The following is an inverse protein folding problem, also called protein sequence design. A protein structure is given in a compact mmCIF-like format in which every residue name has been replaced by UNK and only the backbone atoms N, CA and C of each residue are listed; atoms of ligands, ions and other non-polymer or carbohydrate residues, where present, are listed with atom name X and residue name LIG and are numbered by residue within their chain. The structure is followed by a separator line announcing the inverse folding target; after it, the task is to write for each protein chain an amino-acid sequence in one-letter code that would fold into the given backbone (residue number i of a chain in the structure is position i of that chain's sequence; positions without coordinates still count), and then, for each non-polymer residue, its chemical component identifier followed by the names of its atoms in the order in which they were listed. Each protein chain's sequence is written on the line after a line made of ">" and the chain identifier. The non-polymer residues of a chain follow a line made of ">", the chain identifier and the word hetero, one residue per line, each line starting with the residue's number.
data_IF_265166859779
#
_entry.id   IF_265166859779
#
_cell.length_a   1.000
_cell.length_b   1.000
_cell.length_c   1.000
_cell.angle_alpha   90.00
_cell.angle_beta   90.00
_cell.angle_gamma   90.00
#
_symmetry.space_group_name_H-M   'P 1'
#
loop_
_entity.id
_entity.type
_entity.pdbx_description
1 polymer ?
#
# COMPACT_ATOMS: atom_id res chain seq x y z
N UNK A 1 1.63 12.85 -7.82
CA UNK A 1 2.04 13.38 -6.53
C UNK A 1 2.45 14.93 -5.94
N UNK A 2 4.06 15.50 -7.09
CA UNK A 2 4.62 16.79 -6.12
C UNK A 2 3.73 17.61 -6.55
N UNK A 3 2.19 17.91 -7.39
CA UNK A 3 1.63 19.11 -7.56
C UNK A 3 0.50 18.87 -6.24
N UNK A 4 0.40 17.88 -5.92
CA UNK A 4 -1.04 17.66 -4.71
C UNK A 4 -0.08 18.09 -3.47
N UNK A 5 1.32 17.87 -3.45
CA UNK A 5 1.95 17.56 -2.31
C UNK A 5 2.13 19.61 -2.54
N UNK A 6 2.54 20.13 -3.26
CA UNK A 6 2.48 21.85 -3.40
C UNK A 6 0.72 22.50 -2.65
N UNK A 7 -0.17 21.70 -3.54
CA UNK A 7 -1.51 22.66 -3.00
C UNK A 7 -2.07 21.93 -2.04
N UNK A 8 -1.45 20.70 -1.40
CA UNK A 8 -1.68 20.27 0.12
C UNK A 8 -0.76 21.38 1.02
N UNK A 9 0.81 22.07 0.99
CA UNK A 9 0.95 23.10 1.52
C UNK A 9 0.26 24.35 1.12
N UNK A 10 -0.08 25.03 -0.15
CA UNK A 10 -0.95 25.72 0.24
C UNK A 10 -1.67 25.94 0.72
N UNK A 11 -3.09 25.28 0.89
CA UNK A 11 -4.05 24.97 1.54
C UNK A 11 -4.25 24.88 2.89
N UNK A 12 -3.01 24.37 3.21
CA UNK A 12 -2.62 24.63 4.85
C UNK A 12 -1.89 25.58 5.59
N UNK A 13 -1.60 27.15 4.17
CA UNK A 13 -1.22 28.52 4.72
C UNK A 13 0.07 28.18 4.88
N UNK A 14 1.04 27.02 4.19
CA UNK A 14 2.27 26.57 3.72
C UNK A 14 2.98 27.80 2.54
N UNK A 15 3.77 28.03 2.25
CA UNK A 15 4.50 28.37 1.52
C UNK A 15 5.21 27.74 0.24
N UNK A 16 5.21 27.60 -0.91
CA UNK A 16 5.42 26.74 -2.18
C UNK A 16 7.59 26.72 -2.21
N UNK A 17 7.69 28.10 -2.28
CA UNK A 17 8.77 28.49 -2.63
C UNK A 17 9.60 28.12 -1.21
N UNK A 18 9.16 27.50 0.06
CA UNK A 18 9.80 26.76 0.92
C UNK A 18 9.58 25.41 0.89
N UNK A 19 9.30 25.03 -0.24
CA UNK A 19 9.44 23.28 -0.46
C UNK A 19 10.12 22.69 -1.44
N UNK A 20 11.67 21.78 -0.97
CA UNK A 20 12.10 21.57 -1.64
C UNK A 20 11.84 20.19 -2.36
N UNK A 21 11.51 19.97 -3.97
CA UNK A 21 11.04 18.74 -4.50
C UNK A 21 12.18 18.15 -5.28
N UNK A 22 12.59 16.44 -4.73
CA UNK A 22 13.33 15.48 -5.16
C UNK A 22 12.36 14.09 -5.77
N UNK A 23 13.61 13.81 -6.42
CA UNK A 23 12.58 12.66 -7.27
C UNK A 23 13.56 12.18 -8.02
N UNK A 24 13.90 10.60 -8.45
CA UNK A 24 14.57 9.77 -9.42
C UNK A 24 13.41 9.00 -10.57
N UNK A 25 13.49 8.88 -11.64
CA UNK A 25 12.72 8.06 -12.14
C UNK A 25 13.16 7.01 -13.50
N UNK A 26 13.67 5.92 -13.56
CA UNK A 26 14.43 4.86 -14.34
C UNK A 26 13.85 5.08 -16.33
N UNK A 27 12.71 5.42 -16.40
CA UNK A 27 12.15 5.11 -17.68
C UNK A 27 12.36 6.86 -18.15
N UNK A 28 12.96 7.28 -19.30
CA UNK A 28 13.51 8.29 -19.91
C UNK A 28 11.99 9.29 -20.28
N UNK A 29 11.40 8.95 -20.44
CA UNK A 29 10.09 9.64 -20.97
C UNK A 29 9.26 9.87 -19.89
N UNK A 30 8.82 8.88 -18.61
CA UNK A 30 8.78 9.80 -17.85
C UNK A 30 9.32 10.62 -16.60
N UNK A 31 10.47 10.56 -17.09
CA UNK A 31 11.66 11.31 -16.46
C UNK A 31 11.14 12.91 -17.26
N UNK A 32 11.15 13.17 -18.12
CA UNK A 32 10.84 14.13 -19.43
C UNK A 32 9.37 14.88 -19.17
N UNK A 33 8.21 13.56 -18.84
CA UNK A 33 7.27 14.32 -18.14
C UNK A 33 6.85 14.76 -16.87
N UNK A 34 7.37 14.15 -16.18
CA UNK A 34 7.47 14.75 -14.70
C UNK A 34 7.96 16.26 -14.58
N UNK A 35 9.85 16.25 -15.61
CA UNK A 35 10.08 17.92 -15.38
C UNK A 35 9.24 18.80 -16.06
N UNK A 36 8.49 18.26 -17.61
CA UNK A 36 7.36 19.45 -18.05
C UNK A 36 5.97 19.46 -16.76
N UNK A 37 6.02 18.42 -16.24
CA UNK A 37 4.90 18.14 -15.17
C UNK A 37 4.92 19.79 -13.92
N UNK A 38 6.25 19.36 -13.40
CA UNK A 38 6.75 20.26 -12.87
C UNK A 38 6.30 21.98 -13.30
N UNK A 39 7.31 22.13 -14.79
CA UNK A 39 7.26 23.37 -15.17
C UNK A 39 5.99 23.80 -15.39
N UNK A 40 5.06 23.04 -15.73
CA UNK A 40 3.41 23.87 -16.08
C UNK A 40 3.05 23.90 -14.93
N UNK A 41 3.55 23.49 -14.16
CA UNK A 41 2.71 23.71 -12.29
C UNK A 41 3.54 24.68 -11.94
N UNK A 42 4.49 25.28 -12.64
CA UNK A 42 5.94 26.83 -11.66
C UNK A 42 6.16 26.05 -10.53
N UNK A 43 6.68 24.79 -10.33
CA UNK A 43 7.36 24.14 -9.42
C UNK A 43 8.68 23.86 -9.90
N UNK A 44 9.34 23.78 -9.33
CA UNK A 44 11.18 23.71 -9.21
C UNK A 44 11.37 22.31 -8.44
N UNK A 45 12.17 21.46 -9.08
CA UNK A 45 12.46 20.20 -8.29
C UNK A 45 13.68 19.60 -8.90
N UNK A 46 14.63 18.71 -8.02
CA UNK A 46 15.62 18.16 -8.29
C UNK A 46 15.14 16.94 -8.99
N UNK A 47 15.30 16.01 -10.34
CA UNK A 47 15.36 15.24 -10.62
C UNK A 47 15.75 14.27 -10.94
N UNK A 48 16.98 14.72 -10.66
CA UNK A 48 17.90 14.41 -11.16
C UNK A 48 18.92 14.91 -12.43
N UNK A 49 20.05 14.54 -13.35
CA UNK A 49 20.75 14.33 -14.17
C UNK A 49 19.95 13.99 -15.39
N UNK A 50 19.21 12.84 -15.01
CA UNK A 50 18.68 11.89 -16.27
C UNK A 50 18.09 10.88 -15.52
N UNK A 51 17.05 9.97 -16.79
CA UNK A 51 16.60 8.62 -16.66
C UNK A 51 17.90 7.75 -15.65
N UNK A 52 17.30 7.20 -14.70
CA UNK A 52 18.50 6.17 -13.80
C UNK A 52 17.89 5.17 -12.91
N UNK A 53 18.32 4.06 -12.85
CA UNK A 53 17.54 3.03 -11.60
C UNK A 53 18.02 3.76 -10.65
N UNK A 54 17.15 3.60 -9.28
CA UNK A 54 17.23 3.98 -8.40
C UNK A 54 18.03 3.01 -7.19
N UNK A 55 18.19 1.59 -7.68
CA UNK A 55 18.92 1.11 -7.02
C UNK A 55 20.26 1.06 -7.45
N UNK A 56 20.84 1.41 -8.66
CA UNK A 56 22.06 1.26 -9.17
C UNK A 56 22.58 2.13 -9.06
N UNK A 57 21.84 3.68 -9.17
CA UNK A 57 22.04 5.04 -9.86
C UNK A 57 21.60 5.76 -9.01
N UNK A 58 21.42 5.84 -7.49
CA UNK A 58 21.19 6.67 -6.99
C UNK A 58 21.67 7.94 -7.18
N UNK A 59 21.00 9.17 -7.71
CA UNK A 59 21.56 10.51 -7.71
C UNK A 59 21.82 11.59 -6.87
N UNK A 60 20.78 11.29 -5.75
CA UNK A 60 20.34 11.73 -4.58
C UNK A 60 21.40 11.16 -2.93
N UNK A 61 22.28 10.71 -2.96
CA UNK A 61 22.93 9.65 -1.96
C UNK A 61 23.29 10.34 -0.92
N UNK A 62 23.33 11.77 -0.85
CA UNK A 62 23.45 12.56 0.68
C UNK A 62 22.10 13.11 0.96
N UNK A 63 20.99 12.91 -0.02
CA UNK A 63 19.89 13.68 0.32
C UNK A 63 19.27 13.00 1.72
N UNK A 64 18.36 13.90 2.77
CA UNK A 64 17.54 13.42 3.46
C UNK A 64 16.30 14.05 3.91
N UNK A 65 15.45 13.79 3.09
CA UNK A 65 13.93 14.31 3.20
C UNK A 65 12.98 14.34 4.56
N UNK A 66 12.83 15.36 5.10
CA UNK A 66 11.71 15.53 6.13
C UNK A 66 10.04 14.75 5.46
N UNK A 67 9.88 14.21 4.57
CA UNK A 67 8.80 14.13 3.69
C UNK A 67 9.26 12.96 2.62
N UNK A 68 8.96 11.84 2.60
CA UNK A 68 8.91 10.67 1.48
C UNK A 68 7.31 10.45 1.08
N UNK A 69 7.48 10.21 -0.50
CA UNK A 69 5.49 9.65 -1.18
C UNK A 69 6.22 9.04 -1.81
N UNK A 70 5.57 7.74 -1.84
CA UNK A 70 5.97 6.69 -3.15
C UNK A 70 5.02 5.33 -3.15
N UNK A 71 4.81 4.97 -4.14
CA UNK A 71 4.28 4.10 -4.99
C UNK A 71 4.75 3.50 -5.95
N UNK A 72 5.88 3.07 -5.45
CA UNK A 72 6.69 1.96 -6.13
C UNK A 72 6.37 0.76 -6.83
N UNK A 73 7.18 0.27 -8.16
CA UNK A 73 6.35 -0.87 -8.89
C UNK A 73 6.15 -2.08 -8.16
N UNK A 74 4.77 -2.79 -7.46
CA UNK A 74 4.60 -3.56 -6.78
C UNK A 74 5.14 -4.81 -7.37
N UNK A 75 5.69 -5.77 -6.24
CA UNK A 75 6.16 -7.13 -6.03
C UNK A 75 7.11 -7.18 -7.80
N UNK A 76 8.11 -6.37 -7.86
CA UNK A 76 8.96 -6.16 -8.41
C UNK A 76 9.90 -7.53 -8.57
N UNK A 77 9.88 -8.44 -9.61
CA UNK A 77 11.09 -9.39 -9.80
C UNK A 77 12.30 -9.17 -10.37
N UNK A 78 13.11 -9.72 -10.54
CA UNK A 78 14.39 -9.40 -11.09
C UNK A 78 15.04 -8.11 -11.01
N UNK A 79 14.64 -7.46 -10.09
CA UNK A 79 15.19 -6.17 -9.99
C UNK A 79 16.69 -6.20 -9.63
N UNK A 80 17.64 -7.32 -10.02
CA UNK A 80 19.23 -6.99 -9.50
C UNK A 80 19.43 -7.21 -8.03
N UNK A 81 18.88 -7.53 -7.31
CA UNK A 81 19.02 -7.47 -5.93
C UNK A 81 20.65 -8.36 -5.80
N UNK A 82 20.91 -9.58 -5.72
CA UNK A 82 22.16 -10.27 -6.32
C UNK A 82 23.08 -9.51 -5.95
N UNK A 83 23.23 -8.05 -7.16
CA UNK A 83 24.52 -7.30 -7.42
C UNK A 83 24.36 -6.13 -5.88
N UNK A 84 23.26 -6.59 -5.07
CA UNK A 84 23.46 -5.14 -4.04
C UNK A 84 23.22 -5.78 -2.50
N UNK A 85 24.26 -7.26 -2.50
CA UNK A 85 24.45 -7.76 -1.06
C UNK A 85 24.61 -6.90 0.00
N UNK A 86 26.08 -6.23 -0.45
CA UNK A 86 26.60 -5.28 0.79
C UNK A 86 25.74 -4.03 0.56
N UNK A 87 25.09 -3.38 0.24
CA UNK A 87 24.09 -2.33 -0.41
C UNK A 87 24.35 -1.62 1.42
N UNK A 88 24.42 -0.73 1.82
CA UNK A 88 24.53 0.32 2.86
C UNK A 88 23.23 0.49 3.31
N UNK A 89 21.85 0.48 2.69
CA UNK A 89 21.08 0.76 2.69
C UNK A 89 19.93 -0.44 3.27
N UNK A 90 21.10 -2.01 2.99
CA UNK A 90 19.99 -2.46 3.76
C UNK A 90 19.93 -2.92 5.24
N UNK A 91 19.76 -1.61 6.02
CA UNK A 91 19.94 -2.22 7.65
C UNK A 91 19.62 -3.30 8.12
N UNK A 92 18.28 -2.84 7.72
CA UNK A 92 16.81 -4.09 8.21
C UNK A 92 17.34 -5.69 7.80
N UNK A 93 17.90 -6.04 6.90
CA UNK A 93 18.63 -7.15 5.98
C UNK A 93 18.14 -6.89 4.89
N UNK A 94 19.00 -8.47 4.45
CA UNK A 94 18.75 -7.93 2.50
C UNK A 94 18.13 -8.35 2.40
N UNK A 95 17.17 -7.64 0.92
CA UNK A 95 15.77 -7.58 0.57
C UNK A 95 16.27 -8.90 0.15
N UNK A 96 14.94 -10.13 -0.25
CA UNK A 96 14.64 -11.35 -1.53
C UNK A 96 14.87 -10.67 -2.71
N UNK A 97 15.88 -11.23 -3.51
CA UNK A 97 15.39 -11.42 -5.30
C UNK A 97 14.44 -11.18 -5.74
N UNK A 98 13.39 -11.93 -5.45
CA UNK A 98 12.39 -12.16 -6.28
C UNK A 98 11.34 -11.34 -5.71
N UNK A 99 11.58 -10.07 -5.01
CA UNK A 99 10.70 -9.41 -4.28
C UNK A 99 11.33 -7.35 -3.77
N UNK A 100 11.12 -6.86 -4.31
CA UNK A 100 11.71 -5.22 -4.45
C UNK A 100 10.52 -4.64 -3.52
N UNK A 101 9.76 -5.01 -2.77
CA UNK A 101 8.95 -4.55 -2.13
C UNK A 101 9.68 -3.86 -0.95
N UNK A 102 10.39 -4.54 -0.32
CA UNK A 102 11.24 -4.12 1.27
C UNK A 102 12.62 -3.62 0.99
N UNK A 103 12.92 -3.90 -0.07
CA UNK A 103 14.66 -3.19 -0.69
C UNK A 103 13.83 -1.20 -1.28
N UNK A 104 12.69 -1.23 -2.06
CA UNK A 104 12.47 0.05 -1.98
C UNK A 104 11.83 0.54 -0.30
N UNK A 105 11.15 0.06 0.58
CA UNK A 105 11.29 0.36 1.25
C UNK A 105 12.47 1.09 2.27
N UNK A 106 13.69 -0.36 2.35
CA UNK A 106 14.86 0.45 3.51
C UNK A 106 15.84 1.36 2.47
N UNK A 107 15.83 1.35 0.91
CA UNK A 107 15.85 2.79 0.56
C UNK A 107 15.43 4.08 1.10
N UNK A 108 14.09 3.87 1.18
CA UNK A 108 13.51 5.31 1.36
C UNK A 108 13.55 6.21 2.85
N UNK A 109 13.59 4.48 3.89
CA UNK A 109 13.98 4.80 4.73
C UNK A 109 15.84 5.81 5.48
N UNK A 110 16.34 4.97 3.96
CA UNK A 110 17.72 5.53 4.14
C UNK A 110 17.91 6.76 3.69
N UNK A 111 17.44 7.10 2.77
CA UNK A 111 16.53 8.96 2.77
C UNK A 111 15.97 9.20 3.81
N UNK A 112 15.08 9.27 4.31
CA UNK A 112 14.27 9.55 5.35
C UNK A 112 15.47 10.85 6.70
N UNK A 113 15.08 11.76 7.09
CA UNK A 113 15.63 12.40 7.87
C UNK A 113 15.18 12.38 8.95
N UNK A 114 16.72 12.38 10.32
CA UNK A 114 16.24 12.02 11.61
C UNK A 114 15.04 12.04 12.19
N UNK A 115 13.89 13.26 11.77
CA UNK A 115 12.62 13.27 12.07
C UNK A 115 11.83 13.20 11.11
N UNK A 116 12.02 12.28 9.95
CA UNK A 116 11.42 12.30 9.15
C UNK A 116 10.10 11.71 8.94
N UNK A 117 9.12 11.72 8.02
CA UNK A 117 7.74 11.03 8.17
C UNK A 117 7.64 10.42 6.31
N UNK A 118 7.27 8.99 6.20
CA UNK A 118 7.15 8.36 4.67
C UNK A 118 5.30 7.84 4.55
N UNK A 119 5.54 8.58 3.25
CA UNK A 119 3.86 7.31 3.45
C UNK A 119 4.39 6.41 1.99
N UNK A 120 4.07 5.26 2.23
CA UNK A 120 4.37 4.33 0.99
C UNK A 120 3.06 2.98 0.72
N UNK A 121 2.91 3.51 -0.55
CA UNK A 121 2.04 2.33 -1.13
C UNK A 121 2.57 1.11 -1.30
N UNK A 122 2.01 -0.05 -1.00
CA UNK A 122 2.22 -1.68 -1.61
C UNK A 122 1.59 -2.43 -1.19
N UNK A 123 1.23 -3.36 -2.28
CA UNK A 123 0.64 -4.27 -2.19
C UNK A 123 0.19 -5.33 -0.79
N UNK A 124 -0.94 -5.38 -0.20
CA UNK A 124 -1.40 -6.10 0.68
C UNK A 124 -0.46 -7.43 1.45
N UNK A 125 0.19 -8.06 0.23
CA UNK A 125 0.60 -9.37 0.44
C UNK A 125 2.20 -8.62 1.17
N UNK A 126 2.52 -7.64 0.90
CA UNK A 126 3.51 -7.26 2.33
C UNK A 126 3.68 -7.19 3.75
N UNK A 127 2.34 -6.84 4.01
CA UNK A 127 1.65 -7.32 5.13
C UNK A 127 2.13 -8.30 6.15
N UNK A 128 1.98 -9.82 5.27
CA UNK A 128 1.84 -11.13 5.73
C UNK A 128 2.97 -11.82 5.41
N UNK A 129 4.04 -11.36 3.81
CA UNK A 129 5.08 -12.10 3.43
C UNK A 129 5.72 -12.69 4.66
N UNK A 130 6.39 -13.61 4.50
CA UNK A 130 6.83 -14.22 5.48
C UNK A 130 8.86 -14.87 4.80
N UNK A 131 9.43 -15.61 5.09
CA UNK A 131 10.90 -15.64 5.30
C UNK A 131 11.54 -14.04 5.20
N UNK A 132 12.33 -13.97 4.47
CA UNK A 132 13.23 -12.45 4.66
C UNK A 132 12.36 -11.35 4.66
N UNK A 133 11.19 -11.42 3.86
CA UNK A 133 10.64 -9.66 4.40
C UNK A 133 9.70 -9.91 5.44
N UNK A 134 9.51 -11.02 6.06
CA UNK A 134 9.28 -11.29 7.28
C UNK A 134 9.87 -10.76 8.51
N UNK A 135 11.18 -11.22 8.45
CA UNK A 135 12.41 -10.75 9.33
C UNK A 135 12.59 -9.29 9.22
N UNK A 136 12.84 -8.89 7.97
CA UNK A 136 12.77 -7.74 7.61
C UNK A 136 12.02 -6.41 8.07
N UNK A 137 10.76 -7.00 8.20
CA UNK A 137 9.36 -6.18 8.79
C UNK A 137 9.58 -6.19 10.06
N UNK A 138 9.95 -7.48 10.71
CA UNK A 138 10.13 -7.49 12.36
C UNK A 138 10.84 -6.59 13.11
N UNK A 139 12.47 -6.77 11.98
CA UNK A 139 12.79 -5.76 12.54
C UNK A 139 12.88 -4.29 12.45
N UNK A 140 11.54 -4.09 11.89
CA UNK A 140 11.28 -2.10 11.00
C UNK A 140 10.65 -2.08 12.16
N UNK A 141 9.79 -3.15 12.76
CA UNK A 141 8.42 -2.77 13.69
C UNK A 141 9.50 -2.96 15.04
N UNK A 142 10.36 -3.53 15.53
CA UNK A 142 11.18 -3.30 16.90
C UNK A 142 12.08 -2.41 16.82
N UNK A 143 12.45 -1.20 15.13
CA UNK A 143 13.26 -0.26 15.54
C UNK A 143 12.05 1.13 15.91
N UNK A 144 10.99 0.48 16.36
CA UNK A 144 9.49 1.21 16.60
C UNK A 144 9.04 2.64 15.07
N UNK A 145 9.38 2.27 13.77
CA UNK A 145 9.68 3.04 12.96
C UNK A 145 7.86 2.79 12.50
N UNK A 146 7.09 2.11 12.15
CA UNK A 146 5.44 2.07 11.61
C UNK A 146 5.05 2.41 12.25
N UNK A 147 4.19 3.91 12.49
CA UNK A 147 3.15 4.29 12.84
C UNK A 147 1.96 4.61 12.33
N UNK A 148 2.02 3.91 11.28
CA UNK A 148 0.34 3.18 10.89
C UNK A 148 0.65 2.68 9.78
N UNK A 149 -0.76 1.79 9.59
CA UNK A 149 -0.92 0.71 8.53
C UNK A 149 -2.57 1.27 8.23
N UNK A 150 -2.61 1.18 7.12
CA UNK A 150 -4.13 1.26 6.47
C UNK A 150 -4.26 0.24 5.39
N UNK A 151 -4.92 -0.58 5.66
CA UNK A 151 -6.01 -1.30 4.64
C UNK A 151 -6.93 -0.61 3.39
N UNK A 152 -6.37 -0.27 2.27
CA UNK A 152 -7.27 0.52 1.08
C UNK A 152 -8.19 -0.39 0.30
N UNK A 153 -9.13 0.34 0.44
CA UNK A 153 -10.06 -0.66 -0.80
C UNK A 153 -9.50 -0.81 -1.74
N UNK A 154 -10.40 -2.17 -2.43
CA UNK A 154 -9.66 -2.83 -3.84
C UNK A 154 -10.15 -1.49 -5.04
N UNK A 155 -9.33 -2.23 -5.81
CA UNK A 155 -9.86 -1.07 -7.06
C UNK A 155 -9.67 0.27 -7.32
N UNK A 156 -8.56 0.76 -6.07
CA UNK A 156 -8.11 2.22 -5.91
C UNK A 156 -7.42 2.57 -7.23
N UNK A 157 -6.76 1.76 -7.76
CA UNK A 157 -5.35 1.67 -8.58
C UNK A 157 -5.72 1.56 -10.19
N UNK A 158 -6.07 2.34 -11.35
CA UNK A 158 -6.28 2.53 -12.06
C UNK A 158 -5.77 1.11 -12.60
N UNK A 159 -4.65 0.86 -12.88
CA UNK A 159 -4.01 -0.06 -13.46
C UNK A 159 -3.83 -1.84 -13.28
N UNK A 160 -4.06 -1.66 -11.93
CA UNK A 160 -4.72 -2.80 -11.11
C UNK A 160 -5.87 -3.05 -10.17
N UNK A 161 -6.00 -4.41 -9.94
CA UNK A 161 -7.21 -4.67 -9.23
C UNK A 161 -6.90 -5.09 -7.71
N UNK A 162 -5.42 -5.17 -7.36
CA UNK A 162 -5.05 -5.63 -6.73
C UNK A 162 -5.08 -4.72 -5.09
N UNK A 163 -5.65 -5.48 -4.43
CA UNK A 163 -6.01 -4.58 -3.03
C UNK A 163 -4.40 -3.83 -2.39
N UNK A 164 -4.44 -2.93 -1.78
CA UNK A 164 -3.34 -2.24 -1.60
C UNK A 164 -3.06 -1.43 0.21
N UNK A 165 -1.75 -1.09 0.57
CA UNK A 165 -2.03 -1.08 1.99
C UNK A 165 -1.60 0.31 1.94
N UNK A 166 -1.21 1.42 2.92
CA UNK A 166 -0.66 2.49 2.98
C UNK A 166 0.26 2.49 4.02
N UNK A 167 1.31 2.52 4.21
CA UNK A 167 1.97 2.31 5.16
C UNK A 167 2.73 3.46 5.30
N UNK A 168 2.84 4.37 6.69
CA UNK A 168 3.42 5.18 7.02
C UNK A 168 3.99 5.30 8.57
N UNK A 169 5.38 5.20 8.03
CA UNK A 169 6.48 5.34 8.69
C UNK A 169 7.04 6.67 9.61
N UNK A 170 7.50 6.76 10.58
CA UNK A 170 8.27 8.02 11.53
C UNK A 170 8.74 7.70 11.83
N UNK A 171 10.17 8.72 12.17
CA UNK A 171 11.36 8.51 13.14
C UNK A 171 11.17 9.32 14.06
N UNK A 172 10.46 9.82 14.66
CA UNK A 172 9.93 11.00 15.23
C UNK A 172 8.50 10.41 15.65
N UNK A 173 7.80 9.28 15.80
CA UNK A 173 6.36 9.10 16.91
C UNK A 173 5.99 10.04 17.85
N UNK A 174 4.88 10.40 18.23
CA UNK A 174 4.49 10.81 19.88
C UNK A 174 3.48 9.92 20.35
N UNK A 175 3.75 9.19 19.54
CA UNK A 175 2.86 7.25 20.39
C UNK A 175 3.98 6.21 20.55
N UNK A 176 5.43 6.68 20.73
CA UNK A 176 6.35 5.73 21.15
C UNK A 176 5.71 4.40 21.28
N UNK A 177 6.42 3.08 20.72
CA UNK A 177 5.65 1.91 21.00
C UNK A 177 4.17 1.37 20.58
N UNK A 178 3.74 2.32 19.63
CA UNK A 178 2.28 2.05 19.62
C UNK A 178 2.11 2.19 17.88
N UNK A 179 1.77 1.91 17.17
CA UNK A 179 0.68 1.34 15.60
C UNK A 179 -0.49 1.52 15.63
N UNK A 180 -0.63 2.61 14.98
CA UNK A 180 -2.09 2.60 14.19
C UNK A 180 -2.72 1.31 13.22
N UNK A 181 -3.76 0.91 13.37
CA UNK A 181 -4.27 -0.06 12.27
C UNK A 181 -5.82 0.67 11.94
N UNK A 182 -5.32 0.80 10.44
CA UNK A 182 -7.01 1.15 10.06
C UNK A 182 -7.45 0.71 8.91
N UNK A 183 -8.67 -0.23 8.68
CA UNK A 183 -9.03 -0.76 7.84
C UNK A 183 -10.26 -0.17 7.06
N UNK A 184 -9.82 -0.05 5.77
CA UNK A 184 -10.78 0.87 5.37
C UNK A 184 -11.13 0.46 3.99
N UNK A 185 -11.37 -0.98 4.17
CA UNK A 185 -12.00 -1.87 3.05
C UNK A 185 -12.90 -1.60 2.49
N UNK A 186 -14.22 -1.02 3.34
CA UNK A 186 -15.33 -0.62 3.26
C UNK A 186 -15.69 0.52 2.72
N UNK A 187 -14.86 1.34 2.86
CA UNK A 187 -14.81 2.78 2.57
C UNK A 187 -15.04 2.63 0.81
N UNK A 188 -15.23 3.93 0.53
CA UNK A 188 -15.52 4.47 -1.27
C UNK A 188 -16.52 4.11 -1.86
N UNK A 189 -16.85 4.47 -3.03
CA UNK A 189 -17.82 4.13 -3.61
C UNK A 189 -16.69 3.70 -5.25
N UNK A 190 -18.13 2.70 -5.79
CA UNK A 190 -17.66 2.51 -7.30
C UNK A 190 -17.38 3.56 -8.35
N UNK A 191 -16.83 4.14 -8.85
CA UNK A 191 -17.10 5.23 -10.06
C UNK A 191 -17.43 4.55 -11.56
N UNK A 192 -16.92 3.57 -11.68
CA UNK A 192 -17.37 2.75 -12.93
C UNK A 192 -17.64 0.75 -12.53
N UNK A 193 -17.50 0.31 -13.37
CA UNK A 193 -17.56 -1.35 -12.99
C UNK A 193 -16.35 -1.80 -12.48
N UNK A 194 -15.06 -1.03 -13.00
CA UNK A 194 -13.51 -1.57 -13.02
C UNK A 194 -12.75 -0.26 -11.30
N UNK A 195 -13.41 0.84 -11.20
CA UNK A 195 -12.57 1.36 -10.30
C UNK A 195 -13.47 1.88 -9.16
N UNK A 196 -13.21 1.96 -8.40
CA UNK A 196 -13.74 2.77 -6.59
C UNK A 196 -12.68 4.17 -6.30
N UNK A 197 -13.31 5.16 -5.87
CA UNK A 197 -12.64 5.86 -5.36
C UNK A 197 -12.93 5.83 -3.85
N UNK A 198 -12.20 7.12 -3.35
CA UNK A 198 -12.64 7.46 -2.30
C UNK A 198 -13.30 8.88 -1.76
N UNK A 199 -14.52 9.10 -0.99
CA UNK A 199 -15.28 11.21 -1.07
C UNK A 199 -14.25 11.34 0.03
N UNK A 200 -14.13 12.51 -0.24
CA UNK A 200 -13.76 13.56 0.60
C UNK A 200 -14.19 13.34 2.32
N UNK A 201 -15.41 12.74 2.31
CA UNK A 201 -15.44 12.31 3.68
C UNK A 201 -14.35 11.50 4.15
N UNK A 202 -14.69 10.09 3.65
CA UNK A 202 -13.55 9.07 4.00
C UNK A 202 -12.20 9.15 3.85
N UNK A 203 -11.75 10.30 3.13
CA UNK A 203 -10.58 10.93 3.20
C UNK A 203 -10.02 11.56 4.36
N UNK A 204 -11.18 12.62 4.97
CA UNK A 204 -11.61 12.89 6.36
C UNK A 204 -11.34 12.17 7.53
N UNK A 205 -12.32 11.07 7.25
CA UNK A 205 -12.76 10.25 8.42
C UNK A 205 -11.12 9.77 8.84
N UNK A 206 -10.68 9.35 7.71
CA UNK A 206 -9.15 8.54 7.52
C UNK A 206 -7.88 9.76 8.50
N UNK A 207 -7.84 10.60 7.40
CA UNK A 207 -7.28 12.14 8.32
C UNK A 207 -7.26 12.24 9.61
N UNK A 208 -8.47 12.34 10.14
CA UNK A 208 -8.56 13.17 11.68
C UNK A 208 -8.60 11.58 12.60
N UNK A 209 -8.69 10.43 12.02
CA UNK A 209 -8.84 9.34 13.05
C UNK A 209 -6.58 9.43 13.60
N UNK A 210 -6.24 9.49 12.09
CA UNK A 210 -4.91 9.24 12.15
C UNK A 210 -4.19 10.67 12.85
N UNK A 211 -4.65 11.69 12.58
CA UNK A 211 -4.46 13.10 13.18
C UNK A 211 -4.78 13.04 15.11
N UNK A 212 -5.90 12.56 15.06
CA UNK A 212 -6.40 12.09 16.80
C UNK A 212 -5.31 10.88 17.28
N UNK A 213 -4.97 10.03 16.84
CA UNK A 213 -3.74 8.79 17.21
C UNK A 213 -2.67 9.94 17.51
N UNK A 214 -2.19 10.62 16.78
CA UNK A 214 -0.64 11.41 16.94
C UNK A 214 -0.79 12.16 18.04
N UNK A 215 -2.37 12.77 18.13
CA UNK A 215 -2.40 13.68 19.19
C UNK A 215 -2.81 13.40 20.68
N UNK A 216 -2.46 11.37 20.41
CA UNK A 216 -2.66 10.89 21.73
C UNK A 216 -3.85 10.79 22.17
N UNK A 217 -5.16 11.09 21.41
CA UNK A 217 -6.77 10.64 21.73
C UNK A 217 -7.22 9.16 21.41
N UNK A 218 -8.07 8.65 22.39
CA UNK A 218 -8.65 7.66 21.38
C UNK A 218 -9.36 7.47 20.36
N UNK A 219 -8.95 6.77 19.69
CA UNK A 219 -9.45 6.12 18.13
C UNK A 219 -9.79 4.64 18.12
N UNK A 220 -10.19 3.76 19.07
CA UNK A 220 -11.06 2.65 18.99
C UNK A 220 -11.96 2.81 18.26
N UNK A 221 -12.43 2.03 17.42
CA UNK A 221 -13.32 1.88 16.34
C UNK A 221 -13.58 0.58 15.89
N UNK A 222 -14.23 -0.65 16.47
CA UNK A 222 -14.42 -1.98 16.36
C UNK A 222 -14.76 -1.97 14.52
N UNK A 223 -14.22 -2.77 13.84
CA UNK A 223 -13.93 -2.96 12.53
C UNK A 223 -13.15 -2.21 11.98
N UNK A 224 -13.04 -0.90 12.34
CA UNK A 224 -12.22 0.29 11.27
C UNK A 224 -10.84 0.72 11.97
N UNK A 225 -10.71 0.82 13.29
CA UNK A 225 -9.25 1.34 13.90
C UNK A 225 -9.17 0.82 15.06
N UNK A 226 -7.24 0.66 15.54
CA UNK A 226 -7.29 -0.17 16.49
C UNK A 226 -5.89 0.54 16.88
N UNK A 227 -5.07 0.45 18.03
CA UNK A 227 -4.19 0.95 18.65
C UNK A 227 -3.46 0.02 19.40
N UNK A 228 -2.24 -0.48 18.69
CA UNK A 228 -1.95 -2.00 19.06
C UNK A 228 -0.26 -1.67 19.32
N UNK A 229 0.17 -1.99 20.87
CA UNK A 229 1.35 -2.04 21.22
C UNK A 229 2.81 -3.14 20.55
N UNK A 230 3.85 -3.08 20.64
CA UNK A 230 4.36 -4.27 20.16
C UNK A 230 4.18 -5.41 20.70
N UNK A 231 3.91 -5.83 22.03
CA UNK A 231 3.59 -7.03 22.30
C UNK A 231 2.33 -7.64 21.44
N UNK A 232 1.47 -7.31 21.26
CA UNK A 232 0.21 -7.49 20.47
C UNK A 232 0.65 -8.16 19.08
N UNK A 233 1.35 -7.04 18.69
CA UNK A 233 1.91 -7.30 17.28
C UNK A 233 2.87 -8.66 16.98
N UNK A 234 3.61 -8.74 18.25
CA UNK A 234 4.27 -9.78 18.66
C UNK A 234 3.78 -11.31 18.46
N UNK A 235 2.47 -11.17 19.07
CA UNK A 235 1.81 -12.15 19.94
C UNK A 235 1.00 -12.27 18.38
N UNK A 236 0.81 -11.76 17.46
CA UNK A 236 0.41 -11.51 15.80
C UNK A 236 1.43 -12.06 14.81
N UNK A 237 2.46 -12.17 15.34
CA UNK A 237 3.66 -13.19 14.44
C UNK A 237 4.33 -11.91 13.46
N UNK A 238 4.30 -10.40 14.00
CA UNK A 238 4.17 -9.51 13.19
C UNK A 238 3.59 -9.57 12.06
N UNK A 239 2.72 -9.70 11.75
CA UNK A 239 1.57 -9.96 10.37
C UNK A 239 1.02 -8.34 11.10
N UNK A 240 1.15 -7.53 9.87
CA UNK A 240 0.12 -5.96 10.36
C UNK A 240 -0.94 -5.96 9.35
N UNK A 241 -1.69 -7.00 8.78
CA UNK A 241 -3.35 -6.53 8.75
C UNK A 241 -4.14 -6.28 9.07
N UNK A 242 -4.25 -5.17 9.09
CA UNK A 242 -5.20 -4.38 9.67
C UNK A 242 -6.79 -5.16 10.23
N UNK A 243 -7.24 -6.03 9.87
CA UNK A 243 -8.22 -6.84 10.07
C UNK A 243 -8.05 -7.90 11.25
N UNK A 244 -6.55 -8.36 11.25
CA UNK A 244 -6.54 -9.06 12.72
C UNK A 244 -6.32 -7.89 13.97
N UNK A 245 -6.46 -6.78 13.89
CA UNK A 245 -6.32 -5.75 15.14
C UNK A 245 -7.83 -5.26 15.58
N UNK A 246 -8.55 -4.94 14.26
CA UNK A 246 -9.31 -4.31 14.39
C UNK A 246 -10.68 -4.85 15.03
N UNK A 247 -10.88 -5.78 15.34
CA UNK A 247 -11.83 -6.70 15.39
C UNK A 247 -12.92 -7.01 14.16
N UNK A 248 -14.06 -7.61 14.68
CA UNK A 248 -15.38 -7.92 13.77
C UNK A 248 -16.18 -7.09 14.33
N UNK A 249 -16.78 -6.15 13.81
CA UNK A 249 -18.48 -5.46 13.56
C UNK A 249 -19.00 -6.88 13.71
N UNK A 250 -19.65 -6.84 14.95
CA UNK A 250 -20.43 -8.04 14.85
C UNK A 250 -21.73 -8.04 13.78
N UNK A 251 -21.15 -8.55 12.60
CA UNK A 251 -22.24 -8.20 11.41
C UNK A 251 -23.37 -9.30 12.03
N UNK A 252 -24.67 -8.47 11.83
CA UNK A 252 -26.36 -9.27 11.97
C UNK A 252 -25.75 -10.73 12.29
N UNK A 253 -26.07 -10.88 13.30
CA UNK A 253 -26.07 -12.72 13.38
C UNK A 253 -26.63 -13.11 12.08
N UNK A 254 -25.82 -14.01 11.32
CA UNK A 254 -26.75 -14.81 10.26
C UNK A 254 -27.59 -15.79 11.09
N UNK A 255 -29.31 -15.21 11.40
CA UNK A 255 -30.12 -15.93 11.86
C UNK A 255 -30.39 -17.50 10.85
N UNK A 256 -29.62 -17.83 10.09
CA UNK A 256 -29.48 -18.89 8.86
C UNK A 256 -28.65 -19.74 9.56
N UNK A 257 -29.13 -20.79 10.57
CA UNK A 257 -28.34 -21.91 11.23
C UNK A 257 -27.12 -22.57 9.81
N UNK A 258 -26.02 -23.07 10.33
CA UNK A 258 -24.57 -23.13 9.08
C UNK A 258 -25.18 -24.72 8.73
N UNK A 259 -26.10 -25.40 8.77
CA UNK A 259 -26.54 -26.61 8.12
C UNK A 259 -27.42 -26.13 7.37
N UNK A 260 -28.49 -25.12 7.89
CA UNK A 260 -29.47 -25.17 6.42
C UNK A 260 -28.71 -24.25 5.51
N UNK A 261 -27.79 -23.51 5.77
CA UNK A 261 -26.61 -22.40 4.80
C UNK A 261 -25.89 -23.33 3.92
N UNK A 262 -25.79 -24.05 4.50
CA UNK A 262 -24.62 -25.41 3.78
C UNK A 262 -25.17 -26.25 2.71
N UNK A 263 -26.44 -26.49 3.28
CA UNK A 263 -27.54 -27.59 2.71
C UNK A 263 -28.03 -26.40 1.31
N UNK A 264 -27.81 -25.17 1.36
CA UNK A 264 -28.62 -24.43 0.34
C UNK A 264 -27.43 -24.12 -0.35
N UNK A 265 -26.51 -23.35 -0.18
CA UNK A 265 -25.39 -23.02 -1.11
C UNK A 265 -24.63 -24.55 -1.94
N UNK A 266 -24.76 -25.78 -1.17
CA UNK A 266 -24.72 -26.57 -1.57
C UNK A 266 -25.32 -27.32 -2.99
N UNK A 267 -26.28 -27.30 -2.47
CA UNK A 267 -27.86 -27.01 -3.87
C UNK A 267 -27.55 -26.66 -4.97
N UNK A 268 -27.31 -24.90 -4.59
CA UNK A 268 -27.02 -23.95 -5.55
C UNK A 268 -25.72 -24.20 -6.63
N UNK A 269 -24.73 -24.71 -5.51
CA UNK A 269 -23.65 -24.66 -6.48
C UNK A 269 -23.18 -25.96 -7.78
N UNK A 270 -24.85 -27.38 -6.96
CA UNK A 270 -24.69 -28.32 -7.95
C UNK A 270 -25.36 -27.78 -9.12
N UNK A 271 -26.40 -27.06 -9.18
CA UNK A 271 -27.03 -26.35 -9.88
C UNK A 271 -26.21 -25.30 -11.14
N UNK A 272 -25.83 -24.86 -10.35
CA UNK A 272 -24.66 -23.82 -11.37
C UNK A 272 -23.54 -24.90 -12.08
N UNK A 273 -23.29 -26.05 -11.35
CA UNK A 273 -22.31 -26.95 -12.41
C UNK A 273 -22.96 -27.81 -13.40
N UNK A 274 -23.91 -27.91 -12.97
CA UNK A 274 -25.45 -28.45 -14.58
C UNK A 274 -25.53 -27.71 -15.17
N UNK A 275 -25.82 -26.24 -15.06
CA UNK A 275 -25.84 -25.03 -15.76
C UNK A 275 -24.26 -25.08 -16.49
N UNK A 276 -23.01 -25.06 -15.83
CA UNK A 276 -21.82 -24.92 -16.98
C UNK A 276 -21.70 -25.95 -17.84
N UNK A 277 -22.39 -27.32 -17.30
CA UNK A 277 -22.06 -28.48 -17.78
C UNK A 277 -22.75 -28.14 -19.45
N UNK A 278 -24.27 -27.58 -19.44
CA UNK A 278 -24.72 -27.80 -20.62
C UNK A 278 -24.50 -26.48 -21.36
N UNK A 279 -24.31 -25.06 -20.67
CA UNK A 279 -23.46 -24.27 -21.51
C UNK A 279 -21.75 -24.76 -22.59
N UNK A 280 -20.82 -25.28 -21.80
CA UNK A 280 -20.29 -26.57 -21.93
C UNK A 280 -20.31 -27.56 -23.27
N UNK A 281 -21.57 -28.16 -23.50
CA UNK A 281 -22.12 -28.37 -24.51
C UNK A 281 -22.86 -27.56 -25.87
N UNK A 282 -23.48 -26.62 -25.78
CA UNK A 282 -23.61 -25.57 -26.53
C UNK A 282 -22.39 -24.89 -27.24
N UNK A 283 -21.59 -24.77 -26.57
CA UNK A 283 -20.58 -23.88 -26.86
C UNK A 283 -19.91 -24.72 -27.83
N UNK A 284 -19.99 -25.87 -27.22
CA UNK A 284 -19.06 -27.22 -28.15
C UNK A 284 -19.59 -27.79 -29.79
N UNK A 285 -21.29 -27.77 -29.26
CA UNK A 285 -21.63 -27.54 -30.78
C UNK A 285 -21.85 -26.70 -32.06
N UNK A 286 -22.02 -25.12 -30.81
CA UNK A 286 -22.15 -24.31 -31.48
C UNK A 286 -20.28 -23.89 -32.69
N UNK A 287 -19.44 -23.90 -32.03
CA UNK A 287 -18.03 -24.33 -33.04
C UNK A 287 -17.45 -24.93 -33.51
N UNK A 288 -17.84 -26.10 -33.35
CA UNK A 288 -18.35 -27.39 -34.62
C UNK A 288 -19.41 -27.09 -35.71
N UNK A 289 -19.96 -26.28 -35.58
CA UNK A 289 -20.58 -25.81 -36.84
C UNK A 289 -20.43 -24.37 -37.67
N UNK A 290 -19.17 -24.48 -36.72
CA UNK A 290 -18.81 -23.07 -37.93
C UNK A 290 -17.20 -23.63 -38.04
N UNK A 291 -16.80 -24.80 -37.83
CA UNK A 291 -15.80 -25.55 -38.27
C UNK A 291 -14.60 -25.18 -37.25
N UNK A 292 -14.84 -25.13 -36.09
CA UNK A 292 -14.02 -25.18 -34.87
C UNK A 292 -14.26 -25.95 -33.59
N UNK A 293 -14.07 -27.30 -33.65
CA UNK A 293 -13.98 -28.08 -32.96
C UNK A 293 -12.94 -27.76 -31.86
N UNK A 294 -13.56 -27.96 -30.41
CA UNK A 294 -12.55 -28.22 -29.04
C UNK A 294 -13.13 -29.60 -28.40
#
# INVERSE_FOLDING_TARGET
>A
MFVQSAKFVENHQGRINELSIYGQESNANTWKLAQMNLAIHGLEGDLGHGAADTFFNDQHQSMRANYILANPPFNLKDWGGDKLLEDSRWKYGIPPEGNANYAWMQHMIFHLAPRGKMGLVLANGSLSASGREGEIREVIIRDDLVECIIAMPDRLIYSTGISVSLWILNRDKKQEGKTLFLDCRNLGHMIDRAHRDLSEDDIEKIADTYKNFVGGKDVEELGYAHVADLKEIEENSFVLTPGRYVGLEEGEEDEEPFEEKMERLTSELGDLFDESNELEKLIKEQLGAIGYGI
#
